data_IF_699512811147
#
_entry.id   IF_699512811147
#
_cell.length_a   1.000
_cell.length_b   1.000
_cell.length_c   1.000
_cell.angle_alpha   90.00
_cell.angle_beta   90.00
_cell.angle_gamma   90.00
#
_symmetry.space_group_name_H-M   'P 1'
#
loop_
_entity.id
_entity.type
_entity.pdbx_description
1 polymer ?
#
# COMPACT_ATOMS: atom_id res chain seq x y z
N UNK A 1 -9.78 22.13 16.81
CA UNK A 1 -9.05 21.02 16.64
C UNK A 1 -8.22 20.96 15.80
N UNK A 2 -6.46 21.25 16.32
CA UNK A 2 -5.48 21.61 14.72
C UNK A 2 -5.47 19.95 14.19
N UNK A 3 -5.27 19.48 13.20
CA UNK A 3 -5.09 18.27 12.87
C UNK A 3 -3.74 17.86 13.55
N UNK A 4 -3.48 16.53 14.06
CA UNK A 4 -2.53 16.35 14.82
C UNK A 4 -1.28 16.22 13.21
N UNK A 5 -0.59 16.92 13.33
CA UNK A 5 0.79 16.91 12.68
C UNK A 5 1.01 15.31 12.38
N UNK A 6 0.49 14.85 11.16
CA UNK A 6 0.92 13.22 10.89
C UNK A 6 2.48 13.86 9.51
N UNK A 7 3.56 14.16 10.68
CA UNK A 7 4.71 15.04 9.78
C UNK A 7 5.85 13.88 10.37
N UNK A 8 6.11 13.16 8.90
CA UNK A 8 7.62 12.59 9.16
C UNK A 8 7.64 10.91 9.59
N UNK A 9 6.39 10.11 9.22
CA UNK A 9 6.60 9.02 10.14
C UNK A 9 8.14 8.15 9.81
N UNK A 10 8.44 7.72 10.77
CA UNK A 10 9.78 6.85 10.54
C UNK A 10 9.60 5.53 9.90
N UNK A 11 10.24 5.17 8.88
CA UNK A 11 9.93 4.01 8.15
C UNK A 11 9.51 2.59 9.47
N UNK A 12 10.29 2.31 10.40
CA UNK A 12 9.37 1.76 11.87
C UNK A 12 7.87 2.09 11.96
N UNK A 13 7.65 3.34 12.66
CA UNK A 13 6.44 3.97 12.51
C UNK A 13 5.17 3.37 11.35
N UNK A 14 5.79 3.48 10.19
CA UNK A 14 5.10 3.27 8.85
C UNK A 14 4.77 1.81 8.99
N UNK A 15 5.48 1.01 8.92
CA UNK A 15 6.02 -0.73 9.26
C UNK A 15 4.73 -1.27 10.35
N UNK A 16 4.89 -0.49 11.99
CA UNK A 16 3.93 -0.61 13.07
C UNK A 16 2.45 -0.25 12.46
N UNK A 17 2.60 0.77 12.30
CA UNK A 17 1.02 1.01 11.39
C UNK A 17 0.36 0.33 10.25
N UNK A 18 0.87 0.08 9.79
CA UNK A 18 0.53 -0.91 8.85
C UNK A 18 0.06 -1.85 9.36
N UNK A 19 1.49 -2.80 10.14
CA UNK A 19 1.12 -4.09 10.43
C UNK A 19 0.10 -3.98 11.47
N UNK A 20 -0.58 -2.75 12.47
CA UNK A 20 -1.61 -2.67 13.22
C UNK A 20 -2.74 -2.73 12.51
N UNK A 21 -3.11 -1.77 11.84
CA UNK A 21 -4.29 -1.76 10.55
C UNK A 21 -4.58 -3.01 10.27
N UNK A 22 -3.55 -4.34 9.91
CA UNK A 22 -3.91 -5.25 9.41
C UNK A 22 -3.80 -6.17 10.17
N UNK A 23 -3.47 -6.19 10.92
CA UNK A 23 -3.90 -7.19 11.97
C UNK A 23 -5.26 -7.28 12.69
N UNK A 24 -5.79 -5.51 13.18
CA UNK A 24 -7.20 -5.01 13.32
C UNK A 24 -8.19 -5.43 12.09
N UNK A 25 -7.92 -5.67 11.16
CA UNK A 25 -9.08 -6.38 10.04
C UNK A 25 -9.51 -4.83 9.60
N UNK A 26 -8.62 -3.41 9.34
CA UNK A 26 -9.14 -1.98 9.96
C UNK A 26 -8.93 -2.10 7.58
N UNK A 27 -9.79 -2.65 7.05
CA UNK A 27 -9.31 -2.87 5.85
C UNK A 27 -10.56 -1.72 5.12
N UNK A 28 -10.99 -1.12 4.48
CA UNK A 28 -12.11 -0.11 3.37
C UNK A 28 -11.95 -0.84 2.12
N UNK A 29 -11.73 -2.37 2.72
CA UNK A 29 -12.29 -3.02 0.92
C UNK A 29 -13.29 -3.42 -0.08
N UNK A 30 -13.74 -1.89 0.31
CA UNK A 30 -15.50 -1.56 -0.73
C UNK A 30 -15.13 0.06 -1.78
N UNK A 31 -13.83 0.67 -1.37
CA UNK A 31 -13.99 1.63 -2.52
C UNK A 31 -13.40 0.99 -3.75
N UNK A 32 -12.64 -0.21 -3.65
CA UNK A 32 -12.26 -0.66 -5.37
C UNK A 32 -12.34 -2.01 -4.82
N UNK A 33 -13.16 -2.33 -5.88
CA UNK A 33 -13.85 -4.25 -5.63
C UNK A 33 -13.12 -5.55 -5.98
N UNK A 34 -12.95 -6.15 -5.15
CA UNK A 34 -11.89 -7.32 -5.43
C UNK A 34 -12.17 -7.89 -7.03
N UNK A 35 -13.55 -7.82 -7.24
CA UNK A 35 -13.86 -8.81 -8.65
C UNK A 35 -12.72 -7.80 -9.47
N UNK A 36 -12.54 -6.58 -9.38
CA UNK A 36 -11.88 -5.90 -10.44
C UNK A 36 -10.53 -6.28 -10.97
N UNK A 37 -10.05 -6.39 -9.12
CA UNK A 37 -8.62 -6.85 -9.05
C UNK A 37 -8.13 -8.12 -8.71
N UNK A 38 -8.72 -8.97 -8.62
CA UNK A 38 -8.70 -10.29 -8.31
C UNK A 38 -7.66 -10.74 -9.78
N UNK A 39 -8.21 -10.85 -10.87
CA UNK A 39 -7.56 -11.57 -11.65
C UNK A 39 -5.83 -10.46 -12.23
N UNK A 40 -5.32 -9.71 -11.64
CA UNK A 40 -4.45 -8.57 -12.07
C UNK A 40 -3.15 -9.43 -12.42
N UNK A 41 -3.12 -10.05 -11.22
CA UNK A 41 -1.72 -10.94 -11.01
C UNK A 41 -2.04 -12.46 -11.63
N UNK A 42 -2.82 -12.80 -12.40
CA UNK A 42 -3.08 -13.80 -13.33
C UNK A 42 -2.79 -13.01 -14.63
N UNK A 43 -3.42 -11.65 -14.81
CA UNK A 43 -3.05 -11.07 -16.22
C UNK A 43 -1.51 -10.43 -16.39
N UNK A 44 -0.53 -10.51 -14.79
CA UNK A 44 0.77 -9.95 -15.50
C UNK A 44 1.44 -11.62 -14.83
N UNK A 45 0.60 -12.50 -15.42
CA UNK A 45 1.74 -13.96 -15.48
C UNK A 45 2.72 -14.90 -14.18
N UNK A 46 1.72 -13.92 -12.89
CA UNK A 46 2.28 -13.22 -11.56
C UNK A 46 1.47 -15.17 -11.18
N UNK A 47 0.92 -15.10 -11.16
CA UNK A 47 0.00 -16.69 -10.52
C UNK A 47 -0.97 -17.13 -12.03
N UNK A 48 -1.49 -18.51 -11.58
CA UNK A 48 -2.46 -19.21 -12.46
C UNK A 48 -3.65 -19.02 -12.13
N UNK A 49 -4.07 -18.62 -10.64
CA UNK A 49 -5.19 -18.66 -10.70
C UNK A 49 -5.57 -17.22 -9.37
N UNK A 50 -6.73 -16.35 -9.57
CA UNK A 50 -6.80 -15.08 -9.05
C UNK A 50 -6.84 -15.56 -7.45
N UNK A 51 -6.43 -14.62 -6.42
CA UNK A 51 -6.22 -14.95 -5.46
C UNK A 51 -8.02 -14.42 -4.91
N UNK A 52 -7.81 -15.90 -3.91
CA UNK A 52 -9.55 -15.57 -2.65
C UNK A 52 -9.39 -14.71 -1.84
N UNK A 53 -10.41 -14.04 -1.00
CA UNK A 53 -10.83 -13.35 0.03
C UNK A 53 -9.67 -13.48 1.05
N UNK A 54 -9.63 -14.66 1.64
CA UNK A 54 -9.11 -15.25 2.59
C UNK A 54 -7.34 -14.72 2.28
N UNK A 55 -6.78 -14.78 1.43
CA UNK A 55 -5.52 -14.83 1.17
C UNK A 55 -5.57 -12.94 0.86
N UNK A 56 -6.18 -12.48 0.13
CA UNK A 56 -6.44 -11.30 0.00
C UNK A 56 -6.06 -10.96 1.37
N UNK A 57 -7.02 -10.78 2.53
CA UNK A 57 -6.77 -10.50 3.58
C UNK A 57 -5.74 -10.48 4.67
N UNK A 58 -4.87 -11.48 3.71
CA UNK A 58 -3.53 -11.46 4.55
C UNK A 58 -2.11 -10.19 3.69
N UNK A 59 -2.31 -10.19 2.65
CA UNK A 59 -1.71 -9.16 1.82
C UNK A 59 -0.90 -7.95 2.46
N UNK A 60 -1.92 -7.03 3.64
CA UNK A 60 -1.31 -6.01 3.97
C UNK A 60 -0.02 -6.11 5.12
N UNK A 61 -0.47 -7.43 5.50
CA UNK A 61 0.88 -8.08 6.95
C UNK A 61 1.88 -8.80 6.03
N UNK A 62 1.75 -9.15 4.67
CA UNK A 62 2.27 -10.11 4.22
C UNK A 62 3.82 -8.52 3.46
N UNK A 63 3.14 -6.96 3.21
CA UNK A 63 3.48 -5.99 2.82
C UNK A 63 4.20 -5.16 4.25
N UNK A 64 4.01 -5.71 5.11
CA UNK A 64 3.99 -4.60 6.20
C UNK A 64 5.53 -5.17 6.58
N UNK A 65 5.62 -6.67 6.45
CA UNK A 65 6.81 -7.83 7.18
C UNK A 65 7.77 -7.64 6.04
N UNK A 66 7.73 -7.29 4.75
CA UNK A 66 8.79 -7.36 3.79
C UNK A 66 9.91 -6.72 3.71
N UNK A 67 11.34 -6.59 3.83
CA UNK A 67 12.35 -5.96 4.32
C UNK A 67 12.59 -4.96 3.04
N UNK A 68 12.02 -5.34 1.78
CA UNK A 68 12.76 -5.09 0.38
C UNK A 68 11.63 -3.79 -0.04
N UNK A 69 10.28 -3.01 0.64
CA UNK A 69 9.25 -2.46 0.78
C UNK A 69 9.39 -1.20 0.82
N UNK A 70 9.27 -0.42 -0.49
CA UNK A 70 9.57 1.33 -0.81
C UNK A 70 8.46 1.84 -0.11
N UNK A 71 9.26 2.66 0.66
CA UNK A 71 7.90 3.50 1.30
C UNK A 71 7.64 4.58 1.29
N UNK A 72 6.56 5.63 1.13
CA UNK A 72 6.27 7.09 0.41
C UNK A 72 5.16 7.30 1.50
N UNK A 73 5.30 8.93 1.27
CA UNK A 73 3.62 9.73 2.15
C UNK A 73 3.56 10.85 1.06
N UNK A 74 2.38 10.57 0.39
CA UNK A 74 2.01 11.61 -0.56
C UNK A 74 0.21 11.82 -0.51
N UNK A 75 0.22 12.42 -1.68
CA UNK A 75 -1.16 13.22 -1.21
C UNK A 75 -2.81 12.45 -1.85
N UNK A 76 -3.29 12.10 -1.47
CA UNK A 76 -4.69 11.28 -1.64
C UNK A 76 -5.78 11.90 -1.75
N UNK A 77 -6.75 12.18 -2.47
CA UNK A 77 -8.06 12.97 -2.50
C UNK A 77 -8.34 13.75 -1.27
N UNK A 78 -7.12 15.03 -0.61
CA UNK A 78 -7.20 15.76 0.08
C UNK A 78 -6.37 15.35 1.33
N UNK A 79 -6.34 13.91 1.64
CA UNK A 79 -5.78 13.28 2.65
C UNK A 79 -4.19 13.07 2.60
N UNK A 80 -3.15 13.02 3.76
CA UNK A 80 -2.34 12.78 3.71
C UNK A 80 -1.95 10.81 3.59
N UNK A 81 -1.78 10.58 2.60
CA UNK A 81 -1.32 8.43 3.29
C UNK A 81 -0.33 8.04 2.73
N UNK A 82 -0.18 7.26 3.43
CA UNK A 82 1.37 6.36 3.56
C UNK A 82 1.28 5.21 2.42
N UNK A 83 2.43 5.23 1.75
CA UNK A 83 2.26 4.24 0.65
C UNK A 83 3.31 3.05 0.93
N UNK A 84 3.10 2.31 0.51
CA UNK A 84 3.89 1.06 0.59
C UNK A 84 3.86 0.00 -0.64
N UNK A 85 5.07 0.01 -1.62
CA UNK A 85 4.66 -0.60 -2.46
C UNK A 85 6.15 -1.88 -2.64
N UNK A 86 5.59 -2.72 -3.44
CA UNK A 86 6.86 -3.90 -3.42
C UNK A 86 6.95 -4.79 -4.90
N UNK A 87 7.94 -4.05 -5.47
CA UNK A 87 8.10 -4.50 -6.84
C UNK A 87 8.00 -5.71 -6.82
N UNK A 88 8.36 -7.04 -6.36
CA UNK A 88 8.27 -8.09 -6.01
C UNK A 88 8.04 -8.98 -4.42
N UNK A 89 6.92 -9.27 -4.40
CA UNK A 89 6.47 -10.00 -3.03
C UNK A 89 6.42 -11.58 -3.24
N UNK A 90 6.79 -12.44 -2.46
CA UNK A 90 6.75 -13.67 -2.04
C UNK A 90 5.37 -13.80 -1.23
N UNK A 91 4.62 -14.37 -1.82
CA UNK A 91 3.11 -14.62 -0.95
C UNK A 91 2.44 -15.52 -1.89
N UNK A 92 1.85 -16.44 -0.56
CA UNK A 92 1.22 -17.72 -0.90
C UNK A 92 1.85 -19.12 -2.07
N UNK A 93 3.09 -18.80 -2.31
CA UNK A 93 3.35 -20.10 -3.04
C UNK A 93 3.83 -19.22 -4.21
N UNK A 94 3.47 -17.62 -4.39
CA UNK A 94 3.85 -17.16 -5.87
C UNK A 94 4.35 -15.77 -5.91
N UNK A 95 5.29 -15.24 -6.76
CA UNK A 95 6.05 -14.24 -6.65
C UNK A 95 4.57 -12.83 -6.99
N UNK A 96 4.43 -12.06 -6.25
CA UNK A 96 3.06 -11.45 -7.03
C UNK A 96 4.09 -9.84 -7.09
N UNK A 97 3.94 -9.23 -8.63
CA UNK A 97 4.41 -8.02 -9.03
C UNK A 97 3.92 -6.64 -8.25
N UNK A 98 4.67 -5.62 -8.50
CA UNK A 98 4.30 -3.87 -8.28
C UNK A 98 2.79 -4.62 -7.63
N UNK A 99 3.11 -4.88 -5.97
CA UNK A 99 1.84 -4.45 -5.11
C UNK A 99 1.89 -3.34 -4.54
N UNK A 100 1.11 -2.70 -4.35
CA UNK A 100 0.93 -1.50 -3.31
C UNK A 100 -0.18 -1.55 -2.14
N UNK A 101 0.17 -0.94 -1.11
CA UNK A 101 -0.70 -0.79 -0.17
C UNK A 101 -0.73 0.33 0.30
N UNK A 102 -1.94 1.15 0.52
CA UNK A 102 -1.74 2.07 0.93
C UNK A 102 -2.93 2.79 2.36
N UNK A 103 -2.71 3.12 3.58
CA UNK A 103 -2.79 4.04 4.67
C UNK A 103 -3.26 4.87 4.70
N UNK A 104 -4.13 5.23 5.15
CA UNK A 104 -4.56 6.43 5.91
C UNK A 104 -4.71 6.56 7.25
N UNK A 105 -3.43 7.28 7.75
CA UNK A 105 -3.13 7.42 9.30
C UNK A 105 -3.72 8.18 10.16
N UNK A 106 -4.45 9.10 9.71
CA UNK A 106 -5.46 9.91 10.82
C UNK A 106 -6.52 8.48 11.45
N UNK A 107 -7.43 7.55 10.57
CA UNK A 107 -8.12 6.89 10.57
C UNK A 107 -7.33 5.63 10.99
N UNK A 108 -6.34 5.09 10.96
CA UNK A 108 -5.59 3.77 11.09
C UNK A 108 -5.98 2.84 9.93
N UNK A 109 -6.91 3.18 8.50
CA UNK A 109 -7.41 2.33 7.67
C UNK A 109 -6.66 2.06 6.35
N UNK A 110 -6.18 0.65 5.95
CA UNK A 110 -6.10 0.20 4.64
C UNK A 110 -7.03 0.74 3.52
N UNK A 111 -7.05 1.78 2.86
CA UNK A 111 -7.68 2.09 1.83
C UNK A 111 -7.38 1.41 0.74
N UNK A 112 -6.31 0.65 0.03
CA UNK A 112 -6.08 0.39 -0.76
C UNK A 112 -4.66 -0.89 -0.95
N UNK A 113 -4.70 -2.20 -0.71
CA UNK A 113 -3.78 -3.20 -1.52
C UNK A 113 -3.98 -4.03 -2.82
N UNK A 114 -3.40 -3.12 -3.76
CA UNK A 114 -3.20 -4.53 -4.66
C UNK A 114 -2.45 -4.08 -5.58
N UNK A 115 -2.79 -4.56 -7.16
CA UNK A 115 -1.58 -4.54 -8.16
C UNK A 115 -1.74 -3.28 -8.59
N UNK A 116 -0.56 -2.62 -8.02
CA UNK A 116 -0.68 -1.61 -9.55
C UNK A 116 -0.25 -1.74 -11.06
N UNK A 117 -1.08 -0.68 -11.40
CA UNK A 117 -0.69 -1.10 -13.15
C UNK A 117 0.30 -0.22 -13.43
N UNK A 118 1.27 -1.08 -14.04
CA UNK A 118 2.08 -0.40 -15.00
C UNK A 118 2.09 0.66 -15.41
N UNK A 119 2.77 1.55 -15.16
CA UNK A 119 2.68 3.06 -15.63
C UNK A 119 1.78 4.51 -14.69
N UNK A 120 0.95 3.60 -13.82
CA UNK A 120 0.44 4.30 -12.63
C UNK A 120 1.20 4.70 -11.28
N UNK A 121 2.39 5.59 -11.97
CA UNK A 121 3.25 6.51 -10.53
C UNK A 121 2.51 7.16 -10.34
N UNK A 122 1.92 6.76 -8.81
CA UNK A 122 1.59 8.17 -7.77
C UNK A 122 2.32 8.26 -6.49
N UNK A 123 3.47 9.05 -6.88
CA UNK A 123 4.71 9.11 -5.72
C UNK A 123 4.94 10.12 -5.93
N UNK A 124 3.73 11.36 -4.70
CA UNK A 124 4.74 12.35 -4.40
C UNK A 124 5.85 11.78 -3.27
N UNK A 125 7.52 12.18 -3.36
CA UNK A 125 8.45 12.01 -1.80
C UNK A 125 8.19 13.27 -1.93
N UNK A 126 7.86 12.87 -0.07
CA UNK A 126 8.42 14.90 0.80
C UNK A 126 9.88 14.57 0.99
N UNK A 127 10.26 15.77 -0.10
CA UNK A 127 11.82 16.72 -0.13
C UNK A 127 12.16 17.19 1.42
N UNK A 128 13.65 16.78 2.05
CA UNK A 128 14.27 16.88 3.09
C UNK A 128 13.70 18.52 3.77
N UNK A 129 12.88 19.40 2.99
CA UNK A 129 12.85 20.47 3.38
C UNK A 129 11.06 21.18 3.82
N UNK A 130 10.47 20.57 4.07
CA UNK A 130 8.67 21.25 4.40
C UNK A 130 8.02 21.85 2.69
N UNK A 131 8.74 21.40 1.43
CA UNK A 131 8.47 22.34 0.69
C UNK A 131 8.81 21.30 -0.66
N UNK A 132 7.36 21.24 -1.25
CA UNK A 132 7.05 20.19 -2.46
C UNK A 132 7.26 18.70 -2.42
N UNK A 133 5.89 17.94 -2.34
CA UNK A 133 5.84 17.03 -3.04
C UNK A 133 6.21 16.94 -4.29
N UNK A 134 7.54 16.05 -4.25
CA UNK A 134 8.32 16.06 -5.82
C UNK A 134 7.92 14.68 -6.28
N UNK A 135 7.38 14.97 -7.67
CA UNK A 135 7.03 13.49 -8.49
C UNK A 135 8.37 12.88 -8.56
N UNK A 136 8.22 11.29 -7.69
CA UNK A 136 9.00 10.45 -8.37
C UNK A 136 8.78 9.50 -9.13
N UNK A 137 10.04 8.94 -10.06
CA UNK A 137 9.47 8.11 -10.88
C UNK A 137 10.09 6.89 -10.24
N UNK A 138 9.49 6.00 -10.12
CA UNK A 138 9.90 4.08 -10.00
C UNK A 138 10.39 3.60 -11.48
#
# INVERSE_FOLDING_TARGET
MKPEKVCNPTPEQMTAALLKAAQAGRWNHWQHKVETHAGDWVKARAMHKPLVAEQFAKLPAAVAEYPFVELCVYRYKGKVVWGYYCKKLPFEGNVLVHVLAVLEPTEGKIIHCMRSNRGKKYTERWGEQEKLFIPVRW
#
